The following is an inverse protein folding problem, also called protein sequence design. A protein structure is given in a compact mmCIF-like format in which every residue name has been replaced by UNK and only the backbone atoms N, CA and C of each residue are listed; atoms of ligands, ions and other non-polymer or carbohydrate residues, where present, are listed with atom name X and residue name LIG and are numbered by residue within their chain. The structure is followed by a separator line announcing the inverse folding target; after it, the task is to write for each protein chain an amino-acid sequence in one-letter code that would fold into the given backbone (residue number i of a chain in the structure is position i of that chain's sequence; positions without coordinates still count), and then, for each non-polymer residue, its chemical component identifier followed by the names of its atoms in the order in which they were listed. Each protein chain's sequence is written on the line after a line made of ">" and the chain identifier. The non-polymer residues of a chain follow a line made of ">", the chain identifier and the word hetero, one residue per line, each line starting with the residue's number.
data_IF_574083057383
#
_entry.id   IF_574083057383
#
_cell.length_a   1.000
_cell.length_b   1.000
_cell.length_c   1.000
_cell.angle_alpha   90.00
_cell.angle_beta   90.00
_cell.angle_gamma   90.00
#
_symmetry.space_group_name_H-M   'P 1'
#
loop_
_entity.id
_entity.type
_entity.pdbx_description
1 polymer ?
#
# COMPACT_ATOMS: atom_id res chain seq x y z
N UNK A 1 -6.83 -21.46 10.97
CA UNK A 1 -7.92 -20.85 11.96
C UNK A 1 -8.21 -19.34 11.03
N UNK A 2 -8.94 -19.02 10.49
CA UNK A 2 -9.26 -17.52 9.45
C UNK A 2 -9.83 -16.95 10.21
N UNK A 3 -9.18 -15.91 10.81
CA UNK A 3 -9.65 -14.92 11.54
C UNK A 3 -10.60 -14.19 10.66
N UNK A 4 -12.17 -14.23 10.93
CA UNK A 4 -12.93 -13.67 10.33
C UNK A 4 -12.97 -11.71 10.90
N UNK A 5 -12.12 -11.10 10.36
CA UNK A 5 -12.29 -9.78 10.75
C UNK A 5 -13.29 -9.17 9.42
N UNK A 6 -14.76 -9.53 9.54
CA UNK A 6 -16.08 -8.86 8.98
C UNK A 6 -16.88 -9.69 8.88
N UNK A 7 -17.94 -9.53 9.98
CA UNK A 7 -19.23 -9.07 9.40
C UNK A 7 -19.67 -7.84 10.37
N UNK A 8 -19.24 -6.98 10.21
CA UNK A 8 -19.38 -5.48 10.53
C UNK A 8 -20.59 -5.00 9.23
N UNK A 9 -21.69 -6.00 9.45
CA UNK A 9 -23.30 -5.09 8.83
C UNK A 9 -24.05 -6.43 8.91
N UNK A 10 -24.46 -7.01 10.42
CA UNK A 10 -25.75 -7.90 10.32
C UNK A 10 -26.94 -7.55 11.21
N UNK A 11 -26.66 -6.22 11.61
CA UNK A 11 -27.62 -5.42 12.52
C UNK A 11 -28.18 -3.62 11.94
N UNK A 12 -28.95 -3.64 11.56
CA UNK A 12 -29.34 -2.60 10.57
C UNK A 12 -29.74 -1.09 11.13
N UNK A 13 -28.47 -0.86 12.21
CA UNK A 13 -28.28 0.37 13.18
C UNK A 13 -26.63 1.06 12.95
N UNK A 14 -26.43 0.44 11.98
CA UNK A 14 -24.71 1.67 11.87
C UNK A 14 -25.00 2.89 11.80
N UNK A 15 -25.34 4.12 12.38
CA UNK A 15 -24.84 5.31 12.16
C UNK A 15 -23.71 6.11 11.39
N UNK A 16 -23.90 6.85 10.43
CA UNK A 16 -22.56 6.79 9.52
C UNK A 16 -21.21 7.55 10.21
N UNK A 17 -21.25 7.57 11.59
CA UNK A 17 -20.44 8.19 12.87
C UNK A 17 -19.80 7.18 13.31
N UNK A 18 -20.80 6.06 13.36
CA UNK A 18 -20.41 4.92 13.58
C UNK A 18 -19.03 4.32 12.86
N UNK A 19 -19.73 4.51 11.56
CA UNK A 19 -18.55 3.11 10.89
C UNK A 19 -17.25 4.37 10.37
N UNK A 20 -17.96 5.78 10.47
CA UNK A 20 -16.16 6.54 10.44
C UNK A 20 -15.27 6.36 11.33
N UNK A 21 -16.02 6.43 12.65
CA UNK A 21 -15.32 5.98 13.70
C UNK A 21 -14.08 4.64 14.02
N UNK A 22 -15.07 3.19 13.29
CA UNK A 22 -14.52 2.41 12.99
C UNK A 22 -13.63 2.51 12.03
N UNK A 23 -13.62 3.03 10.71
CA UNK A 23 -12.69 3.31 10.03
C UNK A 23 -11.17 3.60 10.84
N UNK A 24 -11.70 4.68 11.15
CA UNK A 24 -10.56 5.50 11.66
C UNK A 24 -9.56 4.80 13.07
N UNK A 25 -10.00 3.80 13.81
CA UNK A 25 -9.58 2.83 14.38
C UNK A 25 -8.76 1.80 13.73
N UNK A 26 -9.58 1.24 12.61
CA UNK A 26 -8.98 0.28 11.31
C UNK A 26 -7.48 1.41 11.03
N UNK A 27 -7.41 2.48 10.49
CA UNK A 27 -6.46 3.31 9.81
C UNK A 27 -4.93 3.54 11.12
N UNK A 28 -5.46 3.37 12.49
CA UNK A 28 -4.74 3.38 13.19
C UNK A 28 -4.02 2.20 13.55
N UNK A 29 -4.84 0.87 13.51
CA UNK A 29 -4.07 -0.08 13.84
C UNK A 29 -3.31 -0.47 12.77
N UNK A 30 -3.81 -0.67 11.45
CA UNK A 30 -3.19 -0.60 10.10
C UNK A 30 -1.56 0.24 10.87
N UNK A 31 -1.91 1.26 10.59
CA UNK A 31 -0.57 1.93 11.46
C UNK A 31 0.43 1.67 12.24
N UNK A 32 -0.21 1.13 13.45
CA UNK A 32 0.77 0.59 14.62
C UNK A 32 1.25 -0.94 14.62
N UNK A 33 0.05 -2.43 13.76
CA UNK A 33 0.78 -3.22 13.67
C UNK A 33 1.40 -3.43 12.37
N UNK A 34 1.19 -2.94 11.37
CA UNK A 34 1.85 -2.54 10.31
C UNK A 34 3.55 -2.40 9.96
N UNK A 35 2.56 -0.59 9.78
CA UNK A 35 3.97 0.50 9.44
C UNK A 35 4.78 0.21 10.54
N UNK A 36 4.43 0.77 12.03
CA UNK A 36 5.17 0.71 12.84
C UNK A 36 5.91 -0.74 13.49
N UNK A 37 5.39 -1.98 13.16
CA UNK A 37 5.80 -2.87 13.46
C UNK A 37 6.90 -3.24 12.25
N UNK A 38 7.43 -2.26 11.27
CA UNK A 38 8.49 -3.07 9.96
C UNK A 38 9.08 -2.04 10.12
N UNK A 39 9.48 -0.72 11.40
CA UNK A 39 10.34 0.04 11.30
C UNK A 39 11.53 -0.49 12.45
N UNK A 40 12.38 -0.06 11.92
CA UNK A 40 13.89 0.08 13.27
C UNK A 40 14.20 -1.31 12.95
N UNK A 41 15.74 -1.52 13.60
CA UNK A 41 15.97 -2.34 14.12
C UNK A 41 15.64 -3.96 14.50
N UNK A 42 14.52 -3.79 14.57
CA UNK A 42 13.46 -5.21 15.27
C UNK A 42 12.72 -4.92 14.36
N UNK A 43 12.35 -4.51 13.12
CA UNK A 43 11.37 -4.66 12.42
C UNK A 43 11.06 -6.17 12.54
N UNK A 44 9.29 -6.38 12.00
CA UNK A 44 9.08 -7.97 10.96
C UNK A 44 8.36 -7.47 9.91
N UNK A 45 8.47 -8.52 8.77
CA UNK A 45 7.81 -8.70 7.73
C UNK A 45 6.35 -9.01 8.42
N UNK A 46 5.44 -7.99 7.95
CA UNK A 46 3.86 -8.25 8.51
C UNK A 46 3.34 -9.84 7.75
N UNK A 47 2.70 -10.43 8.27
CA UNK A 47 2.16 -11.84 8.32
C UNK A 47 1.59 -11.46 6.81
N UNK A 48 1.26 -12.19 5.76
CA UNK A 48 0.68 -12.09 4.93
C UNK A 48 -1.02 -12.66 5.42
N UNK A 49 -1.52 -12.98 6.32
CA UNK A 49 -2.79 -12.93 7.21
C UNK A 49 -3.38 -12.11 7.78
N UNK A 50 -1.95 -11.30 8.24
CA UNK A 50 -2.65 -9.57 9.08
C UNK A 50 -2.40 -8.28 7.72
N UNK A 51 -1.67 -8.47 6.65
CA UNK A 51 -1.48 -7.57 5.32
C UNK A 51 -3.72 -7.63 4.87
N UNK A 52 -3.82 -8.90 4.54
CA UNK A 52 -5.36 -9.16 4.15
C UNK A 52 -6.22 -8.82 5.18
N UNK A 53 -6.28 -8.85 6.34
CA UNK A 53 -7.16 -8.54 7.55
C UNK A 53 -7.20 -6.77 7.08
N UNK A 54 -6.61 -6.18 6.62
CA UNK A 54 -6.84 -4.72 5.68
C UNK A 54 -7.52 -4.38 4.85
N UNK A 55 -7.27 -5.83 3.73
CA UNK A 55 -7.94 -5.54 2.56
C UNK A 55 -9.35 -4.49 2.93
N UNK A 56 -9.97 -5.14 3.44
CA UNK A 56 -11.71 -4.40 3.72
C UNK A 56 -11.36 -2.59 3.96
N UNK A 57 -10.50 -2.28 4.87
CA UNK A 57 -9.89 -0.94 4.92
C UNK A 57 -9.54 -0.13 3.32
N UNK A 58 -8.87 -0.69 3.40
CA UNK A 58 -7.72 -0.21 1.56
C UNK A 58 -9.07 0.19 0.78
N UNK A 59 -10.17 -0.95 0.66
CA UNK A 59 -11.18 -0.78 -0.53
C UNK A 59 -11.64 0.31 0.18
N UNK A 60 -12.39 0.67 0.65
CA UNK A 60 -13.20 1.71 1.64
C UNK A 60 -12.33 3.05 1.75
N UNK A 61 -10.82 3.19 1.71
CA UNK A 61 -10.59 4.34 1.60
C UNK A 61 -10.85 5.58 0.59
N UNK A 62 -11.02 6.88 0.85
CA UNK A 62 -11.46 7.84 0.40
C UNK A 62 -10.13 8.15 -0.81
N UNK A 63 -9.86 9.09 -1.18
CA UNK A 63 -8.78 10.11 -1.91
C UNK A 63 -7.88 10.81 -0.93
N UNK A 64 -8.60 11.46 -0.06
CA UNK A 64 -8.29 12.14 1.05
C UNK A 64 -7.45 11.60 2.13
N UNK A 65 -8.20 10.19 2.71
CA UNK A 65 -7.75 9.19 4.04
C UNK A 65 -6.22 8.23 3.27
N UNK A 66 -5.84 8.18 2.06
CA UNK A 66 -5.40 7.47 1.30
C UNK A 66 -4.27 8.44 1.00
N UNK A 67 -4.79 9.52 0.71
CA UNK A 67 -3.07 10.41 0.83
C UNK A 67 -2.74 10.85 2.10
N UNK A 68 -3.87 10.86 2.90
CA UNK A 68 -3.11 11.09 4.56
C UNK A 68 -2.46 9.83 5.40
N UNK A 69 -2.64 8.73 4.29
CA UNK A 69 -1.58 7.42 5.30
C UNK A 69 -0.68 7.18 4.11
N UNK A 70 -0.35 8.18 3.00
CA UNK A 70 0.35 7.26 1.78
C UNK A 70 1.58 8.35 2.44
N UNK A 71 2.21 9.30 2.79
CA UNK A 71 3.50 9.58 3.50
C UNK A 71 4.58 8.57 4.01
N UNK A 72 3.59 8.10 4.93
CA UNK A 72 4.18 7.07 6.09
C UNK A 72 4.44 5.49 5.64
N UNK A 73 3.38 4.83 4.53
CA UNK A 73 4.19 4.12 4.17
C UNK A 73 4.98 4.44 2.95
N UNK A 74 4.88 5.88 2.18
CA UNK A 74 6.53 5.77 1.47
C UNK A 74 7.89 6.29 2.53
N UNK A 75 7.32 6.55 3.73
CA UNK A 75 8.70 6.79 4.66
C UNK A 75 8.79 5.10 4.92
N UNK A 76 8.46 4.35 5.37
CA UNK A 76 9.08 3.15 5.71
C UNK A 76 9.19 1.97 4.47
N UNK A 77 8.76 2.03 3.31
CA UNK A 77 9.07 1.95 2.13
C UNK A 77 11.02 1.88 1.93
N UNK A 78 11.17 2.85 2.43
CA UNK A 78 12.18 4.10 1.68
C UNK A 78 13.16 3.32 2.78
N UNK A 79 12.66 3.14 3.98
CA UNK A 79 13.83 2.84 5.29
C UNK A 79 13.88 1.33 5.49
N UNK A 80 13.16 0.76 5.13
CA UNK A 80 12.80 -0.85 5.47
C UNK A 80 12.13 -1.76 4.20
N UNK A 81 12.36 -1.38 3.02
CA UNK A 81 11.64 -1.77 2.07
C UNK A 81 11.60 -3.48 1.83
N UNK A 82 12.61 -4.39 2.40
CA UNK A 82 12.59 -5.89 2.23
C UNK A 82 11.25 -5.95 3.48
N UNK A 83 11.34 -5.60 4.67
CA UNK A 83 9.79 -5.68 5.48
C UNK A 83 8.65 -5.41 4.79
N UNK A 84 8.33 -4.75 4.68
CA UNK A 84 7.32 -3.68 3.96
C UNK A 84 6.87 -3.86 2.20
N UNK A 85 7.56 -3.81 1.50
CA UNK A 85 7.04 -3.87 -0.09
C UNK A 85 6.24 -4.27 -0.37
N UNK A 86 6.39 -6.17 -0.31
CA UNK A 86 5.51 -7.06 -0.26
C UNK A 86 4.05 -6.81 0.26
N UNK A 87 3.83 -6.19 1.90
CA UNK A 87 2.81 -6.04 2.51
C UNK A 87 1.78 -4.25 1.69
N UNK A 88 3.12 -3.07 1.25
CA UNK A 88 2.84 -1.95 0.93
C UNK A 88 1.88 -2.36 -0.99
N UNK A 89 2.37 -3.55 -1.79
CA UNK A 89 2.07 -3.81 -2.67
C UNK A 89 0.24 -5.05 -2.96
N UNK A 90 0.64 -5.40 -1.85
CA UNK A 90 -0.99 -6.06 -1.57
C UNK A 90 -2.16 -5.00 -1.33
N UNK A 91 -1.89 -4.04 -0.14
CA UNK A 91 -2.72 -3.19 0.66
C UNK A 91 -3.02 -2.27 -0.73
N UNK A 92 -2.08 -1.51 -1.40
CA UNK A 92 -2.58 -1.00 -3.04
C UNK A 92 -2.79 -1.82 -3.56
N UNK A 93 -2.63 -3.17 -4.16
CA UNK A 93 -3.71 -3.82 -5.13
C UNK A 93 -5.45 -3.90 -4.25
N UNK A 94 -4.97 -3.19 -3.43
CA UNK A 94 -7.09 -3.56 -2.56
C UNK A 94 -7.66 -2.13 -2.24
N UNK A 95 -7.35 -1.70 -3.38
CA UNK A 95 -7.61 -0.11 -3.24
C UNK A 95 -9.00 -0.13 -4.17
N UNK A 96 -9.93 1.15 -4.01
CA UNK A 96 -11.15 1.18 -4.71
C UNK A 96 -11.09 2.49 -5.92
N UNK A 97 -9.50 3.16 -5.32
CA UNK A 97 -9.47 4.47 -6.01
C UNK A 97 -8.79 4.90 -7.03
N UNK A 98 -8.68 5.55 -7.62
CA UNK A 98 -7.66 5.52 -8.70
C UNK A 98 -6.50 5.85 -8.10
N UNK A 99 -5.26 5.13 -8.61
CA UNK A 99 -4.16 5.83 -8.20
C UNK A 99 -2.99 6.39 -9.18
N UNK A 100 -3.83 6.99 -10.08
CA UNK A 100 -2.69 7.97 -11.25
C UNK A 100 -2.00 9.43 -10.25
N UNK A 101 -2.83 9.95 -9.68
CA UNK A 101 -1.88 11.24 -8.53
C UNK A 101 -0.84 10.75 -7.81
N UNK A 102 -0.89 9.22 -7.48
CA UNK A 102 -0.18 8.63 -6.30
C UNK A 102 1.12 7.85 -7.22
N UNK A 103 1.31 7.45 -8.54
CA UNK A 103 2.04 7.12 -9.11
C UNK A 103 3.69 7.84 -8.93
N UNK A 104 3.54 8.69 -9.24
CA UNK A 104 5.05 9.37 -9.11
C UNK A 104 5.54 9.70 -7.90
N UNK A 105 5.00 9.03 -6.35
CA UNK A 105 5.31 8.97 -5.38
C UNK A 105 6.06 8.28 -4.89
N UNK A 106 5.83 7.08 -6.03
CA UNK A 106 6.54 5.29 -5.83
C UNK A 106 7.34 5.35 -7.15
N UNK A 107 7.81 6.46 -7.85
CA UNK A 107 8.36 5.59 -8.64
C UNK A 107 10.36 5.61 -7.96
N UNK A 108 10.69 6.36 -7.49
CA UNK A 108 11.80 6.69 -6.57
C UNK A 108 12.38 5.40 -6.30
N UNK A 109 11.27 4.37 -5.22
CA UNK A 109 11.21 3.30 -4.65
C UNK A 109 11.56 2.29 -5.61
N UNK A 110 10.29 2.42 -6.84
CA UNK A 110 10.66 1.58 -8.29
C UNK A 110 11.78 1.10 -8.56
N UNK A 111 12.22 2.25 -9.06
CA UNK A 111 13.68 2.45 -9.56
C UNK A 111 14.83 1.77 -8.95
N UNK A 112 14.74 2.15 -7.58
CA UNK A 112 15.96 1.31 -6.83
C UNK A 112 15.79 -0.11 -6.58
N UNK A 113 14.25 -0.66 -6.16
CA UNK A 113 14.57 -1.80 -6.22
C UNK A 113 14.27 -2.95 -7.25
N UNK A 114 13.98 -2.37 -8.38
CA UNK A 114 13.87 -3.05 -9.40
C UNK A 114 15.47 -3.55 -9.90
N UNK A 115 15.95 -2.83 -9.43
CA UNK A 115 17.68 -3.06 -9.39
C UNK A 115 17.96 -4.38 -8.21
N UNK A 116 17.30 -4.27 -7.68
CA UNK A 116 17.59 -5.57 -6.05
C UNK A 116 17.62 -7.03 -6.95
N UNK A 117 18.48 -7.63 -6.82
CA UNK A 117 17.97 -9.62 -7.18
C UNK A 117 16.95 -9.92 -5.98
N UNK A 118 17.05 -9.19 -4.77
CA UNK A 118 16.58 -10.14 -3.83
C UNK A 118 15.17 -9.04 -3.54
N UNK A 119 14.75 -8.10 -4.06
CA UNK A 119 13.44 -7.41 -3.72
C UNK A 119 12.81 -6.71 -5.48
N UNK A 120 13.41 -7.41 -6.06
CA UNK A 120 13.11 -6.97 -7.43
C UNK A 120 11.05 -7.70 -8.05
N UNK A 121 11.17 -8.81 -6.96
CA UNK A 121 9.67 -9.69 -7.40
C UNK A 121 8.39 -8.68 -6.42
N UNK A 122 9.06 -8.66 -5.52
CA UNK A 122 8.04 -7.64 -4.92
C UNK A 122 7.89 -6.00 -5.52
N UNK A 123 9.15 -5.53 -5.59
CA UNK A 123 8.85 -4.51 -6.49
C UNK A 123 7.63 -4.22 -7.62
N UNK A 124 8.05 -5.35 -8.31
CA UNK A 124 7.24 -5.73 -9.51
C UNK A 124 5.39 -6.31 -9.34
N UNK A 125 5.26 -6.89 -7.76
CA UNK A 125 3.88 -6.93 -7.46
C UNK A 125 3.56 -5.58 -7.38
N UNK A 126 4.47 -4.54 -6.50
CA UNK A 126 3.69 -3.12 -6.41
C UNK A 126 3.71 -2.30 -7.85
N UNK A 127 4.60 -2.50 -8.75
CA UNK A 127 4.81 -1.66 -10.08
C UNK A 127 3.09 -1.90 -10.81
N UNK A 128 2.94 -3.07 -10.81
CA UNK A 128 1.85 -4.33 -11.24
C UNK A 128 0.07 -3.49 -10.20
N UNK A 129 0.31 -3.64 -9.05
CA UNK A 129 -0.55 -2.57 -8.13
C UNK A 129 -1.16 -1.36 -8.53
N UNK A 130 -0.03 -0.60 -8.81
CA UNK A 130 -0.32 0.89 -9.47
C UNK A 130 -1.11 0.84 -11.15
N UNK A 131 -0.24 0.36 -11.44
CA UNK A 131 -0.81 -0.19 -13.16
C UNK A 131 -2.04 -0.21 -13.55
N UNK A 132 -2.63 -1.61 -12.77
CA UNK A 132 -3.79 -1.77 -12.49
C UNK A 132 -4.98 -0.84 -12.17
N UNK A 133 -4.43 -0.02 -11.38
CA UNK A 133 -5.29 1.01 -10.74
C UNK A 133 -5.23 2.42 -11.20
N UNK A 134 -4.26 2.67 -12.47
CA UNK A 134 -3.81 3.81 -12.89
C UNK A 134 -5.01 4.22 -14.11
N UNK A 135 -6.06 5.08 -14.36
CA UNK A 135 -6.68 5.13 -15.46
C UNK A 135 -5.72 6.33 -16.39
N UNK A 136 -4.68 7.04 -15.68
CA UNK A 136 -4.06 8.16 -16.53
C UNK A 136 -2.49 7.14 -17.16
N UNK A 137 -2.75 7.31 -18.23
CA UNK A 137 -1.79 6.96 -18.71
C UNK A 137 -0.61 7.63 -19.31
N UNK A 138 -0.42 9.15 -18.84
CA UNK A 138 0.65 9.52 -19.04
C UNK A 138 1.72 9.46 -17.67
N UNK A 139 0.99 9.75 -16.38
CA UNK A 139 1.74 9.02 -15.51
C UNK A 139 2.05 7.85 -15.42
N UNK A 140 1.72 7.22 -15.80
CA UNK A 140 2.59 5.44 -16.07
C UNK A 140 3.85 5.66 -17.01
N UNK A 141 3.04 6.31 -18.45
CA UNK A 141 4.13 6.77 -18.91
C UNK A 141 5.81 7.31 -18.39
N UNK A 142 5.46 8.33 -17.52
CA UNK A 142 6.36 9.30 -16.96
C UNK A 142 7.29 8.27 -16.34
N UNK A 143 6.17 7.29 -15.38
CA UNK A 143 6.92 6.16 -14.37
C UNK A 143 7.77 5.12 -15.23
N UNK A 144 7.06 4.24 -16.39
CA UNK A 144 7.91 3.93 -17.47
C UNK A 144 9.40 4.25 -18.08
N UNK A 145 9.28 5.78 -17.78
CA UNK A 145 10.40 6.68 -18.37
C UNK A 145 11.43 6.32 -17.85
N UNK A 146 11.00 6.75 -16.43
CA UNK A 146 12.32 6.73 -14.85
C UNK A 146 12.62 5.15 -15.27
N UNK A 147 11.72 3.89 -14.74
CA UNK A 147 11.95 3.11 -14.90
C UNK A 147 13.10 2.70 -16.22
N UNK A 148 12.82 2.63 -17.26
CA UNK A 148 13.59 2.03 -18.33
C UNK A 148 15.47 3.07 -18.30
N UNK A 149 14.62 4.75 -17.92
CA UNK A 149 16.16 5.15 -17.66
C UNK A 149 17.32 4.37 -16.74
N UNK A 150 16.31 3.98 -15.64
CA UNK A 150 17.33 3.89 -14.33
C UNK A 150 17.97 1.94 -15.19
N UNK A 151 17.17 1.56 -15.84
CA UNK A 151 17.36 0.05 -16.05
C UNK A 151 18.56 -0.01 -16.71
N UNK A 152 18.32 1.22 -18.31
CA UNK A 152 18.79 0.91 -19.23
C UNK A 152 19.72 1.70 -19.64
N UNK A 153 19.81 3.11 -18.96
CA UNK A 153 20.54 4.04 -18.63
C UNK A 153 22.22 3.72 -17.79
N UNK A 154 22.44 2.42 -17.51
CA UNK A 154 23.66 2.36 -17.23
C UNK A 154 24.74 1.56 -18.18
#
# INVERSE_FOLDING_TARGET
>A
AAIAILPFCSQGCANADSLAAAKQTFIKLYTSAVLAATEGSGGRKPSEVLTRAFHGLFKSLSHDEFAALLPEMCRILRRTPELYLKSASRSIAALSIDTSRYVGQFSAVLCERLMSETMRDDALLLLAALTAQSSDTSSLVALGGDIHKTLVGK
#
